data_IF_032142041727
#
_entry.id   IF_032142041727
#
_cell.length_a   1.000
_cell.length_b   1.000
_cell.length_c   1.000
_cell.angle_alpha   90.00
_cell.angle_beta   90.00
_cell.angle_gamma   90.00
#
_symmetry.space_group_name_H-M   'P 1'
#
loop_
_entity.id
_entity.type
_entity.pdbx_description
1 polymer ?
#
# COMPACT_ATOMS: atom_id res chain seq x y z
N UNK A 1 4.51 -11.96 0.46
CA UNK A 1 4.43 -10.94 1.26
C UNK A 1 2.75 -10.70 0.79
N UNK A 2 2.38 -10.75 2.04
CA UNK A 2 0.97 -10.09 2.07
C UNK A 2 0.34 -9.41 3.43
N UNK A 3 -1.01 -9.35 3.19
CA UNK A 3 -1.15 -8.34 4.07
C UNK A 3 -2.58 -9.23 4.75
N UNK A 4 -2.84 -9.13 5.98
CA UNK A 4 -3.97 -10.25 6.89
C UNK A 4 -4.94 -9.21 7.29
N UNK A 5 -6.26 -8.67 7.73
CA UNK A 5 -6.82 -8.25 8.54
C UNK A 5 -7.79 -8.53 9.14
N UNK A 6 -7.62 -8.79 10.38
CA UNK A 6 -8.94 -9.59 11.13
C UNK A 6 -9.80 -8.97 11.63
N UNK A 7 -11.03 -9.18 11.17
CA UNK A 7 -11.93 -8.33 11.27
C UNK A 7 -13.15 -8.09 12.40
N UNK A 8 -12.41 -9.18 12.99
CA UNK A 8 -12.60 -8.90 14.47
C UNK A 8 -12.43 -7.99 15.62
N UNK A 9 -11.04 -8.10 14.91
CA UNK A 9 -10.10 -7.38 15.76
C UNK A 9 -10.06 -5.83 15.73
N UNK A 10 -10.34 -4.96 14.21
CA UNK A 10 -9.91 -4.26 14.04
C UNK A 10 -11.29 -3.35 14.46
N UNK A 11 -10.67 -1.70 14.94
CA UNK A 11 -11.84 -0.90 15.89
C UNK A 11 -12.15 0.19 14.67
N UNK A 12 -11.72 0.10 13.81
CA UNK A 12 -11.31 1.07 13.01
C UNK A 12 -10.64 2.46 13.50
N UNK A 13 -10.05 2.35 14.68
CA UNK A 13 -8.88 3.67 14.95
C UNK A 13 -8.01 4.39 14.05
N UNK A 14 -8.22 3.89 12.58
CA UNK A 14 -7.19 4.51 11.77
C UNK A 14 -5.86 4.70 11.98
N UNK A 15 -5.43 3.93 13.05
CA UNK A 15 -3.75 3.67 13.37
C UNK A 15 -2.75 3.55 12.20
N UNK A 16 -3.38 2.84 11.62
CA UNK A 16 -2.79 2.06 10.42
C UNK A 16 -2.70 3.25 9.13
N UNK A 17 -3.74 4.50 9.55
CA UNK A 17 -3.89 5.21 8.23
C UNK A 17 -2.33 6.21 9.02
N UNK A 18 -2.54 6.65 9.41
CA UNK A 18 -1.32 7.31 9.98
C UNK A 18 -0.32 7.43 10.09
N UNK A 19 -0.17 5.64 10.47
CA UNK A 19 1.42 5.56 10.86
C UNK A 19 1.73 5.13 9.12
N UNK A 20 1.00 5.05 8.05
CA UNK A 20 1.45 4.75 6.86
C UNK A 20 1.54 6.34 6.51
N UNK A 21 0.82 7.21 6.26
CA UNK A 21 1.34 8.36 6.04
C UNK A 21 2.35 9.18 6.92
N UNK A 22 2.30 8.98 7.74
CA UNK A 22 3.46 9.43 9.06
C UNK A 22 5.01 8.80 8.34
N UNK A 23 4.87 7.88 7.87
CA UNK A 23 5.91 6.68 7.52
C UNK A 23 6.93 7.34 6.21
N UNK A 24 5.90 7.57 5.23
CA UNK A 24 6.06 7.93 3.81
C UNK A 24 5.64 9.29 3.52
N UNK A 25 5.67 10.12 4.41
CA UNK A 25 5.39 11.95 4.16
C UNK A 25 4.14 11.39 2.95
N UNK A 26 3.08 10.88 2.97
CA UNK A 26 2.53 10.54 1.95
C UNK A 26 1.52 12.25 1.20
N UNK A 27 1.56 12.59 -0.50
CA UNK A 27 0.89 13.71 -0.31
C UNK A 27 -0.44 13.79 -0.10
N UNK A 28 -0.88 14.96 0.10
CA UNK A 28 -2.07 15.18 0.54
C UNK A 28 -3.00 14.65 -0.73
N UNK A 29 -4.38 14.28 -0.23
CA UNK A 29 -5.24 12.84 -1.30
C UNK A 29 -4.97 12.01 -1.81
N UNK A 30 -4.02 11.00 -1.27
CA UNK A 30 -3.51 10.13 -1.61
C UNK A 30 -3.35 9.47 0.19
N UNK A 31 -3.84 8.32 -0.22
CA UNK A 31 -4.44 7.26 1.27
C UNK A 31 -3.86 6.01 0.66
N UNK A 32 -2.47 5.76 0.82
CA UNK A 32 -2.03 4.32 0.48
C UNK A 32 -2.87 2.96 1.14
N UNK A 33 -3.27 3.42 2.23
CA UNK A 33 -3.99 2.67 2.99
C UNK A 33 -5.55 3.59 3.90
N UNK A 34 -6.30 2.89 3.86
CA UNK A 34 -7.69 2.84 4.51
C UNK A 34 -8.15 2.18 5.84
N UNK A 35 -9.03 2.12 6.08
CA UNK A 35 -10.01 1.51 7.01
C UNK A 35 -11.54 1.70 5.82
N UNK A 36 -11.96 1.11 5.80
CA UNK A 36 -13.48 0.82 5.42
C UNK A 36 -14.56 -0.40 6.31
N UNK A 37 -15.80 0.54 6.48
CA UNK A 37 -16.58 -0.08 7.01
C UNK A 37 -17.78 -0.90 6.29
N UNK A 38 -17.46 -2.20 6.72
CA UNK A 38 -18.92 -3.46 5.91
C UNK A 38 -19.97 -3.40 6.60
N UNK A 39 -20.98 -3.52 6.55
CA UNK A 39 -22.43 -3.07 7.11
C UNK A 39 -22.35 -1.91 7.95
N UNK A 40 -22.15 -0.61 7.02
CA UNK A 40 -22.33 0.44 8.37
C UNK A 40 -23.75 0.57 8.67
N UNK A 41 -23.94 0.34 10.29
CA UNK A 41 -25.39 1.07 10.71
C UNK A 41 -26.27 -0.24 10.78
N UNK A 42 -25.83 -1.54 10.13
CA UNK A 42 -26.74 -3.16 10.31
C UNK A 42 -25.98 -4.22 11.12
N UNK A 43 -26.75 -4.88 11.45
CA UNK A 43 -26.03 -6.09 12.45
C UNK A 43 -25.24 -6.67 11.46
N UNK A 44 -23.58 -6.89 12.54
CA UNK A 44 -22.79 -7.15 11.56
C UNK A 44 -22.12 -6.56 11.08
N UNK A 45 -22.24 -5.20 11.41
CA UNK A 45 -20.82 -4.50 11.04
C UNK A 45 -19.40 -4.88 11.56
N UNK A 46 -18.36 -4.75 10.23
CA UNK A 46 -17.27 -4.72 10.52
C UNK A 46 -16.72 -4.11 9.93
N UNK A 47 -14.85 -3.57 10.58
CA UNK A 47 -14.17 -2.33 9.68
C UNK A 47 -12.92 -3.27 8.59
N UNK A 48 -12.72 -3.44 8.05
CA UNK A 48 -11.41 -4.08 7.63
C UNK A 48 -10.41 -2.51 7.28
N UNK A 49 -9.48 -3.03 7.06
CA UNK A 49 -7.81 -2.15 6.97
C UNK A 49 -7.11 -2.55 5.47
N UNK A 50 -7.29 -2.06 4.17
CA UNK A 50 -7.52 -2.32 2.67
C UNK A 50 -5.90 -1.59 2.37
N UNK A 51 -5.58 -1.99 1.63
CA UNK A 51 -3.98 -1.33 1.14
C UNK A 51 -3.95 -2.05 -0.61
N UNK A 52 -2.84 -1.41 -0.90
CA UNK A 52 -2.29 -2.63 -2.29
C UNK A 52 -2.52 -4.14 -2.19
N UNK A 53 -2.76 -4.71 -2.71
CA UNK A 53 -2.88 -6.19 -2.56
C UNK A 53 -1.53 -7.04 -2.69
N UNK A 54 -0.50 -6.39 -3.46
CA UNK A 54 0.28 -7.24 -3.97
C UNK A 54 0.55 -8.35 -4.72
N UNK A 55 -0.97 -8.45 -5.25
CA UNK A 55 -1.70 -9.47 -6.26
C UNK A 55 -0.43 -9.93 -6.79
N UNK A 56 -0.61 -11.77 -6.93
CA UNK A 56 -0.07 -12.62 -7.74
C UNK A 56 -0.15 -12.63 -9.49
N UNK A 57 -1.20 -12.14 -9.60
CA UNK A 57 -1.46 -11.42 -10.84
C UNK A 57 -2.47 -10.01 -10.78
N UNK A 58 -1.30 -9.20 -11.46
CA UNK A 58 -1.44 -7.76 -11.29
C UNK A 58 -2.16 -7.61 -12.28
N UNK A 59 -3.26 -6.81 -12.42
CA UNK A 59 -3.75 -6.26 -13.62
C UNK A 59 -3.23 -5.03 -13.67
N UNK A 60 -3.12 -4.29 -12.76
CA UNK A 60 -2.05 -2.69 -12.85
C UNK A 60 -0.97 -3.15 -13.03
N UNK A 61 0.13 -3.89 -13.54
CA UNK A 61 1.17 -4.49 -14.08
C UNK A 61 0.53 -4.62 -15.82
N UNK A 62 -0.43 -5.31 -15.79
CA UNK A 62 -0.65 -5.79 -17.51
C UNK A 62 -1.27 -4.69 -18.14
N UNK A 63 -1.98 -3.45 -17.80
CA UNK A 63 -2.29 -2.64 -18.48
C UNK A 63 -0.90 -1.02 -18.66
N UNK A 64 -0.10 -1.63 -17.95
CA UNK A 64 1.07 -0.19 -17.95
C UNK A 64 1.69 -0.17 -19.43
N UNK A 65 1.39 0.89 -19.86
CA UNK A 65 1.93 0.94 -21.32
C UNK A 65 3.45 1.80 -21.44
N UNK A 66 4.16 1.72 -20.41
CA UNK A 66 5.26 2.11 -20.11
C UNK A 66 6.05 1.19 -18.92
N UNK A 67 5.41 0.19 -18.81
CA UNK A 67 6.23 -1.29 -17.83
C UNK A 67 6.49 -0.56 -16.45
N UNK A 68 6.21 0.26 -15.91
CA UNK A 68 6.64 1.11 -14.49
C UNK A 68 6.45 0.47 -13.21
N UNK A 69 6.21 -0.82 -13.41
CA UNK A 69 5.28 -1.84 -12.33
C UNK A 69 6.57 -2.99 -12.38
N UNK A 70 6.83 -3.65 -11.06
CA UNK A 70 8.09 -4.39 -11.25
C UNK A 70 7.52 -5.44 -9.69
N UNK A 71 8.25 -6.85 -9.96
CA UNK A 71 7.45 -7.37 -8.56
C UNK A 71 9.35 -7.89 -8.28
N UNK A 72 9.09 -7.57 -6.58
CA UNK A 72 10.14 -7.94 -5.83
C UNK A 72 10.03 -10.09 -5.60
N UNK A 73 11.19 -10.70 -5.43
CA UNK A 73 11.23 -11.92 -4.92
C UNK A 73 10.59 -12.05 -4.07
N UNK A 74 10.15 -11.25 -3.01
CA UNK A 74 8.97 -11.79 -1.82
C UNK A 74 7.90 -11.62 -2.20
N UNK A 75 7.76 -10.88 -3.74
CA UNK A 75 6.62 -11.23 -4.46
C UNK A 75 5.47 -9.65 -4.47
N UNK A 76 6.10 -8.48 -3.54
CA UNK A 76 5.69 -7.32 -3.50
C UNK A 76 5.73 -6.43 -4.47
N UNK A 77 4.51 -5.99 -5.35
CA UNK A 77 4.11 -5.39 -6.51
C UNK A 77 4.67 -4.06 -6.45
N UNK A 78 5.75 -3.68 -6.68
CA UNK A 78 6.40 -2.19 -6.73
C UNK A 78 6.39 -1.12 -8.08
N UNK A 79 6.71 -0.21 -7.88
CA UNK A 79 6.80 1.31 -9.34
C UNK A 79 7.77 1.71 -9.33
N UNK A 80 8.15 2.16 -10.71
CA UNK A 80 9.19 3.04 -10.63
C UNK A 80 8.24 4.59 -11.11
N UNK A 81 8.30 5.59 -10.37
CA UNK A 81 7.91 6.80 -10.35
C UNK A 81 8.57 7.87 -11.68
N UNK A 82 9.56 7.32 -11.70
CA UNK A 82 10.40 8.26 -12.80
C UNK A 82 9.88 7.62 -14.31
N UNK A 83 9.69 6.27 -14.37
CA UNK A 83 8.73 5.65 -16.11
C UNK A 83 7.53 6.02 -16.08
N UNK A 84 6.59 6.50 -14.14
CA UNK A 84 5.50 6.55 -14.68
C UNK A 84 5.08 7.99 -15.58
N UNK A 85 4.38 7.65 -16.54
CA UNK A 85 3.64 8.73 -17.47
C UNK A 85 2.17 9.75 -16.78
N UNK A 86 1.79 8.91 -15.85
CA UNK A 86 0.53 9.83 -15.04
C UNK A 86 -0.39 8.77 -15.81
N UNK A 87 -0.93 8.22 -16.91
CA UNK A 87 -2.02 8.05 -17.57
C UNK A 87 -3.27 7.39 -16.86
N UNK A 88 -3.43 6.62 -15.68
CA UNK A 88 -4.07 6.17 -15.09
C UNK A 88 -4.56 5.04 -15.15
N UNK A 89 -4.05 3.96 -16.14
CA UNK A 89 -4.74 2.96 -16.02
C UNK A 89 -4.89 1.88 -15.83
N UNK A 90 -4.15 2.06 -14.44
CA UNK A 90 -3.58 1.19 -13.19
C UNK A 90 -4.68 1.68 -11.86
N UNK A 91 -5.13 2.30 -12.66
CA UNK A 91 -6.37 2.90 -11.47
C UNK A 91 -7.91 2.50 -11.79
N UNK A 92 -7.87 2.41 -13.41
CA UNK A 92 -8.83 1.61 -13.86
C UNK A 92 -9.12 0.16 -13.42
N UNK A 93 -7.76 -0.38 -13.45
CA UNK A 93 -7.25 -1.77 -13.79
C UNK A 93 -7.73 -2.28 -11.86
N UNK A 94 -7.55 -2.02 -11.53
CA UNK A 94 -7.26 -2.41 -9.68
C UNK A 94 -8.59 -2.13 -9.26
N UNK A 95 -9.44 -2.96 -9.14
CA UNK A 95 -10.20 -3.85 -8.17
C UNK A 95 -10.66 -3.25 -6.84
N UNK A 96 -9.18 -2.99 -6.19
CA UNK A 96 -9.37 -2.30 -4.81
C UNK A 96 -9.07 -0.60 -4.56
N UNK A 97 -9.14 -0.08 -5.86
CA UNK A 97 -8.67 1.30 -6.18
C UNK A 97 -7.42 1.89 -5.29
N UNK A 98 -5.92 0.68 -5.41
CA UNK A 98 -4.71 1.11 -4.60
C UNK A 98 -3.97 2.09 -5.16
N UNK A 99 -3.76 2.23 -6.92
CA UNK A 99 -2.97 3.05 -7.62
C UNK A 99 -4.09 4.35 -7.34
N UNK A 100 -2.81 5.53 -6.75
CA UNK A 100 -3.80 6.89 -6.57
C UNK A 100 -2.72 7.74 -7.24
N UNK A 101 -3.14 9.38 -7.49
CA UNK A 101 -2.78 10.36 -8.20
C UNK A 101 -2.69 11.48 -7.75
N UNK A 102 -1.71 11.66 -6.37
CA UNK A 102 -1.50 13.20 -6.58
C UNK A 102 -2.17 13.87 -7.40
N UNK A 103 -3.04 15.35 -6.99
CA UNK A 103 -3.31 16.22 -7.87
C UNK A 103 -2.12 17.48 -7.71
N UNK A 104 -1.59 17.82 -8.48
CA UNK A 104 -0.49 19.04 -8.53
C UNK A 104 -0.86 20.15 -9.16
N UNK A 105 -0.48 21.63 -8.48
CA UNK A 105 -0.89 22.35 -8.86
C UNK A 105 -2.42 22.94 -9.13
N UNK A 106 -2.12 24.55 -9.44
CA UNK A 106 -3.56 25.38 -9.12
C UNK A 106 -4.94 24.37 -10.13
N UNK A 107 -4.45 24.16 -10.77
CA UNK A 107 -5.18 23.19 -12.00
C UNK A 107 -5.77 21.70 -12.14
N UNK A 108 -4.74 21.09 -10.99
CA UNK A 108 -5.20 19.96 -10.55
C UNK A 108 -4.51 18.82 -11.18
N UNK A 109 -3.26 19.19 -11.87
CA UNK A 109 -2.63 18.19 -12.69
C UNK A 109 -2.12 16.65 -12.00
N UNK A 110 -3.36 15.88 -12.92
CA UNK A 110 -2.44 14.72 -12.74
C UNK A 110 -1.02 14.30 -12.29
N UNK A 111 -0.30 14.16 -10.82
CA UNK A 111 1.06 13.67 -10.39
C UNK A 111 1.22 12.14 -11.08
N UNK A 112 2.28 11.71 -10.37
CA UNK A 112 3.28 10.09 -10.74
C UNK A 112 1.94 9.39 -9.79
N UNK A 113 1.72 8.75 -10.34
CA UNK A 113 1.19 6.88 -9.42
C UNK A 113 1.92 7.07 -8.27
N UNK A 114 1.36 6.68 -6.96
CA UNK A 114 1.60 6.34 -5.72
C UNK A 114 0.51 5.30 -5.49
N UNK A 115 1.15 4.39 -4.63
CA UNK A 115 0.42 3.17 -3.88
C UNK A 115 1.12 2.63 -2.68
N UNK A 116 0.97 1.75 -2.28
CA UNK A 116 1.31 1.04 -0.89
C UNK A 116 2.52 -0.13 -1.78
N UNK A 117 3.52 0.51 -1.17
CA UNK A 117 5.13 -0.55 -1.83
C UNK A 117 5.54 -1.59 -0.53
N UNK A 118 4.53 -1.99 0.36
CA UNK A 118 4.55 -2.73 1.55
C UNK A 118 5.74 -2.54 2.45
N UNK A 119 6.12 -0.78 2.35
CA UNK A 119 7.11 -0.26 3.33
C UNK A 119 8.84 -0.89 2.67
N UNK A 120 8.94 -1.32 1.47
CA UNK A 120 10.02 -1.96 0.75
C UNK A 120 10.56 -1.24 0.02
N UNK A 121 10.50 0.12 -0.20
CA UNK A 121 11.45 1.45 -0.92
C UNK A 121 10.89 1.16 -2.13
N UNK A 122 11.88 1.39 -3.06
CA UNK A 122 11.71 1.93 -4.60
C UNK A 122 12.92 0.96 -5.45
N UNK A 123 12.32 1.25 -6.55
CA UNK A 123 13.63 0.17 -7.34
C UNK A 123 14.95 0.38 -7.30
N UNK A 124 16.02 1.07 -6.41
CA UNK A 124 17.27 1.51 -6.08
C UNK A 124 17.04 0.96 -4.45
N UNK A 125 17.90 -0.27 -4.51
CA UNK A 125 17.76 -0.74 -3.18
C UNK A 125 19.10 -0.37 -2.33
N UNK A 126 20.02 0.59 -3.00
CA UNK A 126 21.26 1.67 -2.46
C UNK A 126 20.80 2.37 -1.25
N UNK A 127 19.12 2.30 -1.30
CA UNK A 127 18.87 3.61 0.53
C UNK A 127 19.78 5.04 -0.09
N UNK A 128 19.37 5.37 -1.50
CA UNK A 128 19.76 7.07 -1.95
C UNK A 128 18.55 8.02 -1.27
N UNK A 129 19.14 9.20 -0.94
CA UNK A 129 18.05 10.11 -0.16
C UNK A 129 17.19 10.04 -1.30
N UNK A 130 17.44 10.20 -2.78
CA UNK A 130 16.23 10.96 -3.94
C UNK A 130 14.96 9.16 -3.48
N UNK A 131 15.65 8.07 -3.54
CA UNK A 131 14.96 7.05 -3.20
C UNK A 131 13.90 7.09 -1.94
N UNK A 132 14.44 7.70 -0.84
CA UNK A 132 14.14 8.18 0.29
C UNK A 132 13.14 8.92 0.46
N UNK A 133 13.08 10.39 -0.73
CA UNK A 133 11.82 11.16 -1.24
C UNK A 133 11.08 10.40 -1.30
N UNK A 134 11.37 10.04 -2.42
CA UNK A 134 10.18 9.01 -3.53
C UNK A 134 8.99 8.07 -2.97
N UNK A 135 10.06 7.37 -2.30
CA UNK A 135 9.47 5.77 -1.83
C UNK A 135 9.31 5.50 0.18
N UNK A 136 9.67 6.64 0.52
CA UNK A 136 10.07 6.17 1.97
C UNK A 136 11.47 5.18 2.30
N UNK A 137 11.61 4.39 3.44
CA UNK A 137 12.15 3.68 4.08
C UNK A 137 12.11 2.37 3.32
N UNK A 138 13.17 1.50 3.33
CA UNK A 138 13.03 0.11 3.25
C UNK A 138 13.08 -0.90 4.27
N UNK A 139 12.17 -0.80 4.87
CA UNK A 139 11.50 -1.45 6.55
C UNK A 139 11.70 -2.63 6.39
N UNK A 140 11.78 -3.52 4.94
CA UNK A 140 11.78 -4.82 4.81
C UNK A 140 13.22 -5.31 5.09
N UNK A 141 14.17 -4.60 4.28
CA UNK A 141 15.79 -4.80 4.40
C UNK A 141 15.96 -4.67 5.75
N UNK A 142 15.27 -3.86 6.68
CA UNK A 142 16.13 -3.95 8.30
C UNK A 142 15.50 -4.69 9.02
N UNK A 143 14.72 -6.15 8.53
CA UNK A 143 13.87 -7.25 9.17
C UNK A 143 12.74 -6.38 10.01
N UNK A 144 12.06 -5.59 9.87
CA UNK A 144 11.09 -4.83 10.57
C UNK A 144 9.83 -4.72 9.32
N UNK A 145 8.70 -4.88 10.15
CA UNK A 145 7.31 -5.27 9.79
C UNK A 145 6.68 -3.68 8.71
N UNK A 146 6.22 -3.90 7.87
CA UNK A 146 5.41 -2.61 7.53
C UNK A 146 4.86 -1.52 8.36
N UNK A 147 5.07 -0.77 8.71
CA UNK A 147 4.86 0.47 9.85
C UNK A 147 3.36 0.60 10.09
N UNK A 148 2.15 0.39 9.49
CA UNK A 148 1.14 0.52 9.58
C UNK A 148 0.28 -0.97 9.91
N UNK A 149 1.13 -1.85 9.88
CA UNK A 149 1.30 -3.87 10.49
C UNK A 149 1.27 -3.74 12.18
N UNK A 150 2.83 -2.85 11.97
CA UNK A 150 3.57 -2.34 13.64
C UNK A 150 3.03 -1.92 14.42
N UNK A 151 2.09 -0.58 13.72
CA UNK A 151 1.56 0.31 14.54
C UNK A 151 -0.07 0.11 15.09
N UNK A 152 -0.50 -1.39 14.66
CA UNK A 152 -1.90 -1.61 14.86
C UNK A 152 -1.96 -2.01 16.47
N UNK A 153 -2.35 -1.41 16.97
CA UNK A 153 -2.85 -1.59 18.43
C UNK A 153 -3.51 -2.90 18.80
N UNK A 154 -4.53 -3.13 18.04
CA UNK A 154 -5.46 -4.68 18.37
C UNK A 154 -4.44 -5.69 17.97
N UNK A 155 -3.40 -5.47 16.90
CA UNK A 155 -3.00 -6.45 16.34
C UNK A 155 -4.00 -7.12 14.74
N UNK A 156 -4.87 -6.09 14.62
CA UNK A 156 -5.79 -6.44 13.66
C UNK A 156 -5.08 -6.99 12.22
N UNK A 157 -4.36 -6.27 11.90
CA UNK A 157 -3.17 -5.90 10.36
C UNK A 157 -2.37 -6.79 10.91
N UNK A 158 -2.01 -7.93 10.34
CA UNK A 158 -0.81 -8.51 10.20
C UNK A 158 -0.14 -8.55 8.50
N UNK A 159 0.98 -8.28 8.44
CA UNK A 159 1.91 -8.44 7.33
C UNK A 159 3.56 -9.17 7.27
N UNK A 160 3.37 -10.18 6.21
CA UNK A 160 4.38 -11.10 6.07
C UNK A 160 4.32 -11.78 5.33
N UNK A 161 5.39 -13.20 4.90
CA UNK A 161 4.70 -14.22 4.47
C UNK A 161 3.57 -14.66 4.13
N UNK A 162 2.72 -14.60 3.11
CA UNK A 162 1.24 -14.96 3.37
C UNK A 162 1.14 -16.71 3.96
N UNK A 163 1.80 -17.54 3.71
CA UNK A 163 1.59 -19.02 4.21
C UNK A 163 2.01 -19.07 5.79
N UNK A 164 2.88 -18.66 6.22
CA UNK A 164 3.16 -18.40 7.60
C UNK A 164 2.19 -17.39 8.72
N UNK A 165 2.13 -16.26 8.40
CA UNK A 165 0.94 -15.53 8.67
C UNK A 165 -0.68 -16.36 8.56
N UNK A 166 -0.88 -16.11 7.74
CA UNK A 166 -2.42 -17.72 7.57
C UNK A 166 -2.58 -18.51 8.37
N UNK A 167 -0.94 -19.44 8.69
CA UNK A 167 -1.62 -20.10 9.64
C UNK A 167 -0.97 -20.28 10.67
N UNK A 168 -0.57 -18.98 11.16
CA UNK A 168 -0.76 -18.33 13.11
C UNK A 168 -1.57 -18.13 13.11
N UNK A 169 -2.96 -17.23 12.71
CA UNK A 169 -4.03 -16.63 12.34
C UNK A 169 -5.07 -17.87 12.92
N UNK A 170 -4.83 -18.67 12.52
CA UNK A 170 -5.96 -20.25 12.16
C UNK A 170 -5.29 -20.48 14.20
#
# INVERSE_FOLDING_TARGET
MKFICDAERCIECNGCVTACKAEHDVPWGVNRRRVVTLNDGVAGEKSISVACMHCSDAPCMAVCPVDCFYRTDEGVVLHDKDVCIGCGYCSYACPFGAPQFPSQGTFGVRGKMDKCTFCAGGPEANGSQAEFEKYGRNRLAEGKLPACAEQCSTKALLAGDGDEIGRAHV
#
